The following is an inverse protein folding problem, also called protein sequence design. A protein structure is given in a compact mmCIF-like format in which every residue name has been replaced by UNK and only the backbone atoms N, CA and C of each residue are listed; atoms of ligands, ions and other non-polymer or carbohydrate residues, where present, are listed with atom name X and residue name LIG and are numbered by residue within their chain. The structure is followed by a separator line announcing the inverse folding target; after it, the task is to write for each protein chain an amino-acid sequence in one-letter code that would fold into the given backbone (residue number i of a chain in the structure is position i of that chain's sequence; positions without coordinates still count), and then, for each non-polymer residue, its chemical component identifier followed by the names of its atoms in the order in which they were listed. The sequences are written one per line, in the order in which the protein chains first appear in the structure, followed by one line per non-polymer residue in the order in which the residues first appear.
data_IF_529856587022
#
_entry.id   IF_529856587022
#
_cell.length_a   1.000
_cell.length_b   1.000
_cell.length_c   1.000
_cell.angle_alpha   90.00
_cell.angle_beta   90.00
_cell.angle_gamma   90.00
#
_symmetry.space_group_name_H-M   'P 1'
#
loop_
_entity.id
_entity.type
_entity.pdbx_description
1 polymer ?
#
# COMPACT_ATOMS: atom_id res chain seq x y z
N UNK A 1 33.71 17.14 13.99
CA UNK A 1 32.44 17.48 13.60
C UNK A 1 31.47 17.92 15.02
N UNK A 2 31.21 19.22 15.15
CA UNK A 2 30.60 19.30 15.97
C UNK A 2 30.04 20.91 16.97
N UNK A 3 30.06 21.96 16.37
CA UNK A 3 29.65 23.41 17.09
C UNK A 3 29.16 24.37 16.21
N UNK A 4 29.07 23.94 14.75
CA UNK A 4 28.64 24.77 13.77
C UNK A 4 27.03 24.43 13.22
N UNK A 5 26.45 23.88 13.56
CA UNK A 5 25.38 22.91 13.49
C UNK A 5 23.84 23.73 13.88
N UNK A 6 23.98 24.26 14.47
CA UNK A 6 22.96 24.99 15.52
C UNK A 6 22.85 26.71 15.00
N UNK A 7 21.73 26.92 14.12
CA UNK A 7 21.34 28.23 14.17
C UNK A 7 20.23 28.98 14.78
N UNK A 8 20.82 29.65 15.68
CA UNK A 8 19.82 30.73 16.61
C UNK A 8 18.47 30.80 15.55
N UNK A 9 17.25 30.71 16.06
CA UNK A 9 16.34 30.97 15.08
C UNK A 9 15.91 31.75 15.86
N UNK A 10 14.71 33.12 16.13
CA UNK A 10 14.16 33.69 17.18
C UNK A 10 12.96 34.10 16.49
N UNK A 11 12.26 34.12 15.72
CA UNK A 11 11.27 33.93 14.79
C UNK A 11 10.68 32.61 14.14
N UNK A 12 8.86 32.77 14.34
CA UNK A 12 8.22 31.75 13.41
C UNK A 12 8.64 32.13 11.80
N UNK A 13 8.80 33.45 11.64
CA UNK A 13 8.85 33.77 9.81
C UNK A 13 10.20 32.55 9.48
N UNK A 14 11.36 32.85 10.62
CA UNK A 14 12.63 32.25 10.42
C UNK A 14 12.15 30.81 10.71
N UNK A 15 11.70 30.33 11.08
CA UNK A 15 11.94 29.09 11.03
C UNK A 15 10.76 28.27 9.94
N UNK A 16 9.91 28.57 9.65
CA UNK A 16 9.46 28.33 8.40
C UNK A 16 10.42 28.20 7.17
N UNK A 17 11.33 29.92 7.17
CA UNK A 17 12.18 29.94 5.86
C UNK A 17 13.22 28.53 6.15
N UNK A 18 13.70 28.55 7.07
CA UNK A 18 14.74 27.98 7.51
C UNK A 18 14.68 26.55 7.05
N UNK A 19 13.07 26.18 7.81
CA UNK A 19 12.65 24.30 7.41
C UNK A 19 12.91 24.47 5.88
N UNK A 20 11.96 25.49 4.94
CA UNK A 20 12.08 25.56 3.85
C UNK A 20 13.36 25.36 2.88
N UNK A 21 14.37 25.88 3.62
CA UNK A 21 15.43 25.88 2.29
C UNK A 21 16.52 24.37 2.97
N UNK A 22 15.83 23.84 3.82
CA UNK A 22 16.30 22.38 4.35
C UNK A 22 17.73 22.44 4.48
N UNK A 23 18.67 21.21 4.75
CA UNK A 23 19.91 21.23 5.78
C UNK A 23 20.57 21.60 4.84
N UNK A 24 20.73 21.22 3.48
CA UNK A 24 21.62 21.44 2.29
C UNK A 24 21.84 22.99 2.21
N UNK A 25 20.84 23.98 2.09
CA UNK A 25 21.12 24.94 2.13
C UNK A 25 21.85 25.99 2.77
N UNK A 26 22.83 27.03 2.51
CA UNK A 26 23.00 27.84 3.68
C UNK A 26 22.05 28.72 4.18
N UNK A 27 22.32 28.79 5.84
CA UNK A 27 20.79 29.00 6.49
C UNK A 27 19.45 28.26 6.48
N UNK A 28 19.51 26.90 6.52
CA UNK A 28 18.37 26.16 6.35
C UNK A 28 18.92 25.02 7.26
N UNK A 29 17.42 24.49 7.64
CA UNK A 29 17.67 23.29 9.02
C UNK A 29 16.89 22.06 8.42
N UNK A 30 17.51 21.16 9.08
CA UNK A 30 16.75 19.99 9.21
C UNK A 30 15.50 19.99 9.56
N UNK A 31 15.86 20.67 10.97
CA UNK A 31 14.50 20.41 12.23
C UNK A 31 14.92 21.15 13.09
N UNK A 32 13.69 21.87 14.08
CA UNK A 32 13.78 23.27 14.45
C UNK A 32 13.26 22.22 16.03
N UNK A 33 13.66 22.68 17.17
CA UNK A 33 13.47 21.77 18.56
C UNK A 33 13.48 23.27 19.62
N UNK A 34 12.53 23.41 19.93
CA UNK A 34 11.81 24.42 20.62
C UNK A 34 10.51 23.86 21.70
N UNK A 35 10.48 24.58 22.58
CA UNK A 35 8.78 23.72 23.59
C UNK A 35 7.93 24.01 22.59
N UNK A 36 7.14 23.01 22.90
CA UNK A 36 5.65 22.86 22.61
C UNK A 36 4.65 23.66 22.08
N UNK A 37 4.18 24.66 23.04
CA UNK A 37 3.50 25.68 22.47
C UNK A 37 3.83 26.81 21.62
N UNK A 38 5.43 26.96 21.67
CA UNK A 38 5.81 27.43 20.39
C UNK A 38 5.67 26.61 18.79
N UNK A 39 5.93 25.40 19.22
CA UNK A 39 5.72 24.48 17.81
C UNK A 39 4.13 24.42 17.66
N UNK A 40 3.54 24.34 17.98
CA UNK A 40 1.71 24.16 18.24
C UNK A 40 1.07 25.88 17.53
N UNK A 41 1.89 26.64 18.22
CA UNK A 41 1.95 28.17 17.57
C UNK A 41 2.08 28.06 15.62
N UNK A 42 3.46 28.08 15.73
CA UNK A 42 3.81 27.46 14.73
C UNK A 42 2.82 26.85 13.55
N UNK A 43 2.59 25.79 13.89
CA UNK A 43 2.35 24.18 13.23
C UNK A 43 0.41 24.95 13.04
N UNK A 44 0.11 26.11 13.68
CA UNK A 44 -1.20 26.45 13.36
C UNK A 44 -1.77 27.51 12.44
N UNK A 45 -0.03 28.48 12.29
CA UNK A 45 -0.20 29.74 11.51
C UNK A 45 0.30 29.06 9.90
N UNK A 46 1.58 27.34 9.94
CA UNK A 46 1.39 27.40 8.81
C UNK A 46 1.79 26.22 8.65
N UNK A 47 1.04 25.69 7.22
CA UNK A 47 0.76 24.39 6.96
C UNK A 47 2.02 23.44 6.43
N UNK A 48 1.98 22.47 6.09
CA UNK A 48 2.63 21.51 5.21
C UNK A 48 4.42 20.85 6.48
N UNK A 49 4.11 21.20 7.49
CA UNK A 49 5.20 20.84 8.71
C UNK A 49 4.75 20.25 9.55
N UNK A 50 5.04 19.42 10.41
CA UNK A 50 4.49 18.03 11.41
C UNK A 50 6.14 17.72 12.38
N UNK A 51 5.37 18.10 13.51
CA UNK A 51 6.51 17.03 14.81
C UNK A 51 6.69 16.10 14.54
N UNK A 52 7.91 15.70 14.86
CA UNK A 52 8.39 14.17 14.20
C UNK A 52 8.95 13.57 15.94
N UNK A 53 8.46 12.36 16.12
CA UNK A 53 9.15 11.84 17.15
C UNK A 53 8.60 11.97 18.52
N UNK A 54 8.95 11.61 19.44
CA UNK A 54 8.64 12.05 21.26
C UNK A 54 8.80 13.06 21.67
N UNK A 55 7.93 13.39 22.56
CA UNK A 55 8.72 14.80 23.43
C UNK A 55 9.93 13.99 24.33
N UNK A 56 10.93 15.43 23.93
CA UNK A 56 12.14 14.54 24.97
C UNK A 56 12.39 15.64 26.26
N UNK A 57 11.64 17.17 26.55
CA UNK A 57 11.57 17.65 27.30
C UNK A 57 10.26 17.75 27.82
N UNK A 58 10.45 17.33 29.34
CA UNK A 58 9.15 17.57 30.26
C UNK A 58 9.14 18.73 30.73
N UNK A 59 9.74 19.59 30.73
CA UNK A 59 9.75 20.67 31.89
C UNK A 59 8.79 22.26 31.24
N UNK A 60 8.59 22.20 32.98
CA UNK A 60 7.36 23.26 33.07
C UNK A 60 7.83 24.31 33.33
N UNK A 61 6.83 25.28 33.10
CA UNK A 61 6.71 26.62 33.03
C UNK A 61 7.04 27.43 34.42
N UNK A 62 7.62 28.30 35.14
CA UNK A 62 7.57 29.06 36.22
C UNK A 62 7.67 29.97 36.59
N UNK A 63 7.31 30.72 38.03
CA UNK A 63 7.52 32.16 38.29
C UNK A 63 8.37 32.43 39.26
N UNK A 64 9.38 32.94 39.39
CA UNK A 64 10.91 33.59 39.78
C UNK A 64 10.13 34.42 40.81
N UNK A 65 10.55 34.31 42.17
CA UNK A 65 10.51 35.69 43.04
C UNK A 65 11.46 35.05 43.91
N UNK A 66 11.93 36.49 44.47
CA UNK A 66 13.47 36.22 45.67
C UNK A 66 12.95 35.34 46.79
N UNK A 67 13.61 34.89 47.39
CA UNK A 67 13.96 34.25 48.69
C UNK A 67 12.40 34.60 49.73
N UNK A 68 11.96 33.89 50.61
CA UNK A 68 10.94 34.35 51.53
C UNK A 68 9.52 35.79 51.19
N UNK A 69 9.31 35.99 49.80
CA UNK A 69 8.84 36.77 49.08
C UNK A 69 7.22 35.76 49.63
N UNK A 70 6.44 36.57 50.46
CA UNK A 70 4.74 36.19 50.16
C UNK A 70 4.00 35.89 48.83
N UNK A 71 4.78 37.05 47.97
CA UNK A 71 4.02 36.52 46.77
C UNK A 71 4.47 35.55 46.15
N UNK A 72 5.17 34.50 46.53
CA UNK A 72 5.12 33.43 45.74
C UNK A 72 3.93 32.14 46.56
N UNK A 73 3.68 32.60 47.52
CA UNK A 73 2.46 31.91 48.77
C UNK A 73 1.41 31.99 47.51
N UNK A 74 1.33 33.89 47.25
CA UNK A 74 -0.19 34.58 46.73
C UNK A 74 0.38 33.37 45.31
N UNK A 75 0.46 33.52 44.46
CA UNK A 75 0.74 33.06 43.25
C UNK A 75 0.39 32.04 43.38
N UNK A 76 1.09 30.54 43.67
CA UNK A 76 0.77 29.52 44.36
C UNK A 76 -0.50 29.11 44.44
N UNK A 77 -0.92 29.83 45.31
CA UNK A 77 -2.73 29.00 45.91
C UNK A 77 -3.46 30.05 44.61
N UNK A 78 -2.78 31.12 43.81
CA UNK A 78 -3.57 31.24 43.13
C UNK A 78 -4.25 30.76 41.39
N UNK A 79 -2.92 30.14 41.40
CA UNK A 79 -2.72 29.05 40.54
C UNK A 79 -3.33 27.56 40.52
N UNK A 80 -3.26 27.19 42.37
CA UNK A 80 -4.04 26.11 42.80
C UNK A 80 -5.72 26.05 42.63
N UNK A 81 -6.08 27.36 43.24
CA UNK A 81 -7.32 27.99 43.28
C UNK A 81 -7.77 27.61 41.51
N UNK A 82 -7.30 28.54 40.57
CA UNK A 82 -7.52 28.49 39.22
C UNK A 82 -7.41 26.70 38.93
N UNK A 83 -6.60 26.06 38.95
CA UNK A 83 -6.72 24.60 38.42
C UNK A 83 -7.91 24.07 39.26
N UNK A 84 -8.22 24.21 40.04
CA UNK A 84 -9.69 23.58 40.95
C UNK A 84 -10.92 23.85 40.27
N UNK A 85 -10.81 24.89 39.16
CA UNK A 85 -12.25 25.75 39.04
C UNK A 85 -12.15 25.01 36.90
N UNK A 86 -13.47 24.92 36.96
CA UNK A 86 -13.57 24.17 35.59
C UNK A 86 -13.91 25.12 34.58
N UNK A 87 -13.74 26.26 34.95
CA UNK A 87 -13.53 27.76 33.95
C UNK A 87 -11.83 27.85 33.31
N UNK A 88 -11.07 27.34 34.07
CA UNK A 88 -9.76 27.63 34.17
C UNK A 88 -9.17 26.74 32.35
N UNK A 89 -10.00 25.81 32.60
CA UNK A 89 -9.69 25.37 30.93
C UNK A 89 -10.50 25.77 29.48
N UNK A 90 -11.33 27.50 30.08
CA UNK A 90 -11.55 28.48 29.26
C UNK A 90 -10.52 29.47 29.27
N UNK A 91 -9.96 30.06 29.92
CA UNK A 91 -8.87 30.84 29.58
C UNK A 91 -7.52 30.36 29.26
N UNK A 92 -7.12 29.13 29.63
CA UNK A 92 -5.91 28.77 28.75
C UNK A 92 -6.38 28.05 27.07
N UNK A 93 -7.62 27.55 27.04
CA UNK A 93 -7.78 27.31 25.85
C UNK A 93 -8.08 28.60 24.75
N UNK A 94 -8.59 29.88 25.59
CA UNK A 94 -9.09 30.95 25.07
C UNK A 94 -7.57 31.61 24.61
N UNK A 95 -6.36 31.65 24.93
CA UNK A 95 -5.24 32.43 24.62
C UNK A 95 -4.47 31.72 24.17
N UNK A 96 -4.31 30.21 24.05
CA UNK A 96 -3.86 29.01 23.50
C UNK A 96 -4.76 28.93 22.18
N UNK A 97 -5.72 28.33 22.02
CA UNK A 97 -6.54 28.36 20.65
C UNK A 97 -7.25 29.57 20.39
N UNK A 98 -7.17 30.48 20.30
CA UNK A 98 -7.54 31.66 19.76
C UNK A 98 -7.53 32.00 18.33
N UNK A 99 -6.24 31.10 17.82
CA UNK A 99 -5.63 31.02 16.55
C UNK A 99 -5.41 29.63 16.04
N UNK A 100 -5.79 28.77 16.86
CA UNK A 100 -4.81 27.35 16.44
C UNK A 100 -5.81 26.23 16.23
N UNK A 101 -7.17 26.54 16.55
CA UNK A 101 -8.69 25.46 16.92
C UNK A 101 -9.75 25.78 16.21
N UNK A 102 -9.70 26.98 14.98
CA UNK A 102 -10.55 27.04 14.08
C UNK A 102 -10.78 26.44 12.63
N UNK A 103 -9.21 25.37 12.33
CA UNK A 103 -9.10 24.76 11.22
C UNK A 103 -8.17 23.64 11.60
N UNK A 104 -8.67 22.90 12.86
CA UNK A 104 -7.63 21.68 13.36
C UNK A 104 -9.24 20.61 13.88
N UNK A 105 -9.90 20.13 13.23
CA UNK A 105 -10.37 19.30 13.45
C UNK A 105 -9.87 17.84 13.02
N UNK A 106 -8.30 18.14 12.92
CA UNK A 106 -7.75 16.61 12.29
C UNK A 106 -6.61 16.34 13.30
N UNK A 107 -6.23 17.22 14.25
CA UNK A 107 -4.79 17.17 14.90
C UNK A 107 -5.11 16.25 16.62
N UNK A 108 -6.18 15.82 17.05
CA UNK A 108 -6.23 14.61 17.46
C UNK A 108 -7.04 13.23 17.31
N UNK A 109 -7.43 13.12 15.82
CA UNK A 109 -7.21 11.97 15.29
C UNK A 109 -5.59 11.49 14.59
N UNK A 110 -4.72 10.59 14.77
CA UNK A 110 -4.33 10.17 13.35
C UNK A 110 -5.55 9.92 12.63
N UNK A 111 -5.28 10.63 11.46
CA UNK A 111 -6.34 10.00 10.46
C UNK A 111 -5.78 8.85 10.65
N UNK A 112 -7.76 8.03 10.89
CA UNK A 112 -7.35 6.78 11.10
C UNK A 112 -7.55 6.08 10.11
N UNK A 113 -6.12 5.56 10.43
CA UNK A 113 -5.74 4.41 9.02
C UNK A 113 -6.47 5.15 8.22
N UNK A 114 -7.08 5.53 7.08
CA UNK A 114 -7.56 5.63 6.19
C UNK A 114 -6.89 5.03 4.83
N UNK A 115 -6.70 3.41 5.31
CA UNK A 115 -6.14 2.29 4.18
C UNK A 115 -6.66 2.79 2.86
N UNK A 116 -5.37 3.88 2.29
CA UNK A 116 -5.70 3.83 1.04
C UNK A 116 -6.03 2.69 0.11
N UNK A 117 -7.33 2.56 -0.46
CA UNK A 117 -7.05 1.01 -1.22
C UNK A 117 -6.34 1.03 -1.87
N UNK A 118 -5.11 1.91 -2.18
CA UNK A 118 -3.76 1.33 -2.64
C UNK A 118 -3.44 0.61 -2.40
N UNK A 119 -3.27 0.48 -0.73
CA UNK A 119 -2.54 -0.63 0.01
C UNK A 119 -2.71 -2.34 -0.07
N UNK A 120 -4.35 -2.24 -0.82
CA UNK A 120 -4.69 -3.63 -0.81
C UNK A 120 -5.09 -3.72 -2.33
N UNK A 121 -4.26 -3.34 -2.97
CA UNK A 121 -4.26 -3.71 -4.42
C UNK A 121 -4.07 -5.01 -4.61
N UNK A 122 -3.10 -5.44 -3.84
CA UNK A 122 -2.79 -7.39 -4.14
C UNK A 122 -3.95 -8.22 -3.83
N UNK A 123 -4.72 -7.92 -2.71
CA UNK A 123 -5.81 -8.72 -2.51
C UNK A 123 -7.15 -8.52 -3.31
N UNK A 124 -7.33 -7.36 -3.79
CA UNK A 124 -8.49 -7.55 -4.72
C UNK A 124 -7.89 -8.19 -5.87
N UNK A 125 -6.67 -8.13 -6.62
CA UNK A 125 -6.36 -8.93 -7.76
C UNK A 125 -6.47 -10.41 -7.40
N UNK A 126 -6.34 -10.33 -6.22
CA UNK A 126 -6.08 -12.06 -5.86
C UNK A 126 -7.52 -12.85 -5.79
N UNK A 127 -8.23 -12.02 -5.17
CA UNK A 127 -9.45 -12.27 -5.18
C UNK A 127 -10.67 -12.66 -6.19
N UNK A 128 -10.45 -11.42 -6.97
CA UNK A 128 -10.86 -11.70 -8.94
C UNK A 128 -10.05 -12.87 -9.61
N UNK A 129 -8.95 -12.81 -9.16
CA UNK A 129 -8.16 -14.27 -9.80
C UNK A 129 -8.67 -15.22 -9.74
N UNK A 130 -9.11 -15.98 -8.28
CA UNK A 130 -9.83 -16.75 -7.81
C UNK A 130 -11.18 -16.96 -8.49
N UNK A 131 -11.91 -16.00 -8.83
CA UNK A 131 -13.34 -15.96 -9.00
C UNK A 131 -13.66 -16.58 -10.54
N UNK A 132 -12.89 -15.57 -11.33
CA UNK A 132 -12.18 -16.07 -12.40
C UNK A 132 -11.58 -17.80 -12.91
N UNK A 133 -10.80 -17.75 -12.52
CA UNK A 133 -10.56 -19.26 -12.58
C UNK A 133 -11.47 -20.68 -12.22
N UNK A 134 -12.36 -20.04 -10.92
CA UNK A 134 -13.15 -20.83 -10.45
C UNK A 134 -14.27 -20.67 -11.41
N UNK A 135 -14.82 -19.43 -11.77
CA UNK A 135 -15.66 -19.76 -13.10
C UNK A 135 -15.57 -20.26 -14.72
N UNK A 136 -14.26 -19.77 -14.91
CA UNK A 136 -13.49 -20.73 -15.99
C UNK A 136 -13.17 -21.86 -16.01
N UNK A 137 -13.14 -22.86 -15.16
CA UNK A 137 -13.36 -24.28 -14.94
C UNK A 137 -14.93 -24.75 -14.57
N UNK A 138 -16.25 -24.19 -14.32
CA UNK A 138 -16.84 -24.46 -14.33
C UNK A 138 -17.71 -24.20 -15.27
N UNK A 139 -17.79 -23.08 -16.32
CA UNK A 139 -18.01 -22.66 -17.76
C UNK A 139 -17.21 -24.38 -18.47
N UNK A 140 -16.05 -24.50 -18.38
CA UNK A 140 -15.26 -25.65 -19.06
C UNK A 140 -15.98 -27.25 -18.51
N UNK A 141 -16.75 -27.31 -17.45
CA UNK A 141 -17.41 -28.31 -17.12
C UNK A 141 -18.51 -28.68 -18.00
N UNK A 142 -19.15 -27.46 -17.82
CA UNK A 142 -20.62 -27.34 -18.75
C UNK A 142 -20.63 -27.58 -20.23
N UNK A 143 -19.53 -27.01 -20.62
CA UNK A 143 -19.19 -27.30 -21.91
C UNK A 143 -18.72 -28.49 -22.22
N UNK A 144 -18.29 -29.57 -21.14
CA UNK A 144 -17.41 -30.76 -21.44
C UNK A 144 -18.75 -31.75 -21.17
N UNK A 145 -19.86 -31.31 -20.39
CA UNK A 145 -21.05 -31.91 -20.07
C UNK A 145 -22.20 -31.96 -21.22
N UNK A 146 -22.31 -30.72 -21.63
CA UNK A 146 -22.99 -30.50 -22.82
C UNK A 146 -22.98 -31.31 -23.90
N UNK A 147 -20.98 -30.75 -24.46
CA UNK A 147 -20.60 -31.47 -25.67
C UNK A 147 -20.50 -33.36 -25.20
N UNK A 148 -20.42 -33.55 -24.56
CA UNK A 148 -20.86 -35.26 -23.94
C UNK A 148 -22.66 -35.33 -24.56
N UNK A 149 -23.26 -34.34 -23.57
CA UNK A 149 -24.54 -34.88 -23.83
C UNK A 149 -25.29 -34.90 -25.11
N UNK A 150 -24.45 -33.71 -26.23
CA UNK A 150 -24.95 -33.63 -27.54
C UNK A 150 -24.51 -34.63 -28.31
N UNK A 151 -23.01 -34.78 -27.73
CA UNK A 151 -22.71 -36.32 -28.53
C UNK A 151 -23.00 -37.58 -28.13
N UNK A 152 -23.70 -38.01 -27.29
CA UNK A 152 -24.89 -39.11 -26.63
C UNK A 152 -25.84 -39.32 -27.63
N UNK A 153 -26.21 -37.97 -27.95
CA UNK A 153 -28.17 -37.37 -28.84
C UNK A 153 -27.45 -37.96 -29.95
N UNK A 154 -26.25 -37.38 -31.08
CA UNK A 154 -25.62 -37.87 -32.08
C UNK A 154 -25.10 -39.14 -32.59
N UNK A 155 -25.10 -39.70 -31.31
CA UNK A 155 -24.95 -41.50 -31.40
C UNK A 155 -26.61 -42.07 -31.53
N UNK A 156 -27.18 -41.75 -31.02
CA UNK A 156 -28.56 -42.64 -30.90
C UNK A 156 -29.25 -42.11 -32.22
N UNK A 157 -28.73 -41.67 -33.11
CA UNK A 157 -29.52 -40.61 -34.26
C UNK A 157 -28.50 -40.58 -35.73
N UNK A 158 -28.60 -42.16 -36.35
CA UNK A 158 -28.18 -41.98 -37.71
C UNK A 158 -28.72 -43.30 -38.02
N UNK A 159 -29.90 -43.17 -38.80
CA UNK A 159 -29.96 -43.01 -40.35
C UNK A 159 -30.53 -42.19 -41.42
N UNK A 160 -29.81 -41.52 -41.98
CA UNK A 160 -30.22 -41.01 -43.80
C UNK A 160 -31.26 -39.96 -43.48
N UNK A 161 -30.81 -39.06 -44.35
CA UNK A 161 -31.31 -37.82 -45.08
C UNK A 161 -32.34 -36.66 -44.85
N UNK A 162 -32.07 -35.61 -44.96
CA UNK A 162 -32.79 -34.56 -45.66
C UNK A 162 -32.99 -33.64 -44.58
N UNK A 163 -32.77 -32.15 -45.50
CA UNK A 163 -32.60 -31.06 -44.98
C UNK A 163 -34.30 -30.33 -44.19
N UNK A 164 -33.63 -29.95 -43.46
CA UNK A 164 -34.78 -28.49 -42.90
C UNK A 164 -34.01 -27.95 -41.41
N UNK A 165 -33.91 -26.41 -41.51
CA UNK A 165 -34.10 -25.50 -40.92
C UNK A 165 -34.05 -25.39 -39.76
N UNK A 166 -32.69 -24.66 -38.85
CA UNK A 166 -33.22 -23.89 -37.84
C UNK A 166 -33.40 -24.36 -36.21
N UNK A 167 -32.95 -24.01 -35.30
CA UNK A 167 -32.88 -22.44 -34.61
C UNK A 167 -31.97 -22.19 -34.35
N UNK A 168 -31.94 -20.44 -34.97
CA UNK A 168 -31.61 -19.18 -33.99
C UNK A 168 -30.61 -19.05 -32.74
N UNK A 169 -29.57 -19.64 -32.87
CA UNK A 169 -28.63 -19.45 -31.95
C UNK A 169 -27.21 -19.00 -32.58
N UNK A 170 -27.06 -18.12 -33.31
CA UNK A 170 -26.11 -18.22 -34.02
C UNK A 170 -25.18 -16.43 -34.01
N UNK A 171 -24.77 -15.68 -32.81
CA UNK A 171 -24.23 -14.90 -32.14
C UNK A 171 -23.31 -15.78 -31.39
N UNK A 172 -23.13 -16.20 -30.06
CA UNK A 172 -22.87 -16.78 -29.35
C UNK A 172 -21.67 -17.88 -29.42
N UNK A 173 -22.17 -18.95 -30.72
CA UNK A 173 -21.39 -20.25 -31.13
C UNK A 173 -19.99 -19.17 -31.94
N UNK A 174 -20.67 -18.54 -32.65
CA UNK A 174 -19.27 -17.86 -33.45
C UNK A 174 -17.84 -17.63 -32.14
N UNK A 175 -18.12 -16.45 -31.54
CA UNK A 175 -17.04 -16.44 -30.36
C UNK A 175 -16.85 -17.81 -29.74
N UNK A 176 -17.41 -18.63 -29.18
CA UNK A 176 -17.11 -20.10 -28.85
C UNK A 176 -15.79 -20.77 -29.55
N UNK A 177 -16.00 -20.51 -30.88
CA UNK A 177 -15.33 -21.42 -31.67
C UNK A 177 -13.80 -20.58 -32.14
N UNK A 178 -14.45 -18.98 -32.13
CA UNK A 178 -12.86 -18.55 -32.15
C UNK A 178 -11.65 -18.69 -31.36
N UNK A 179 -12.84 -18.70 -29.86
CA UNK A 179 -11.55 -18.68 -28.39
C UNK A 179 -11.28 -20.50 -28.84
N UNK A 180 -11.35 -21.37 -28.73
CA UNK A 180 -11.03 -22.50 -29.24
C UNK A 180 -9.73 -23.09 -30.43
N UNK A 181 -9.86 -21.76 -31.20
CA UNK A 181 -8.83 -21.94 -31.79
C UNK A 181 -7.70 -21.10 -31.63
N UNK A 182 -7.82 -19.88 -30.99
CA UNK A 182 -6.71 -19.02 -30.38
C UNK A 182 -6.51 -19.79 -29.19
N UNK A 183 -7.06 -21.03 -28.53
CA UNK A 183 -6.58 -21.36 -26.97
C UNK A 183 -5.45 -22.84 -28.22
N UNK A 184 -5.78 -23.36 -29.10
CA UNK A 184 -5.23 -24.34 -29.91
C UNK A 184 -4.00 -23.53 -30.53
N UNK A 185 -4.24 -22.06 -31.33
CA UNK A 185 -2.65 -21.58 -31.66
C UNK A 185 -2.04 -20.66 -30.35
N UNK A 186 -2.06 -20.80 -29.07
CA UNK A 186 -1.55 -20.41 -27.82
C UNK A 186 -0.08 -21.69 -27.02
N UNK A 187 -1.04 -22.96 -27.50
CA UNK A 187 -0.40 -24.02 -27.20
C UNK A 187 0.78 -24.65 -28.43
N UNK A 188 0.33 -24.35 -29.16
CA UNK A 188 1.22 -24.46 -30.37
C UNK A 188 2.84 -23.53 -30.20
N UNK A 189 2.59 -22.57 -29.78
CA UNK A 189 3.63 -21.55 -30.03
C UNK A 189 4.57 -21.46 -28.49
N UNK A 190 4.22 -22.61 -27.62
CA UNK A 190 5.05 -22.35 -25.81
C UNK A 190 5.58 -23.95 -25.85
N UNK A 191 5.06 -25.19 -27.16
CA UNK A 191 5.72 -26.34 -26.97
C UNK A 191 7.34 -26.30 -27.74
N UNK A 192 7.35 -25.39 -28.23
CA UNK A 192 8.93 -25.27 -29.34
C UNK A 192 10.36 -24.99 -28.91
N UNK A 193 10.09 -24.67 -27.16
CA UNK A 193 11.53 -24.25 -26.75
C UNK A 193 11.58 -25.41 -25.75
N UNK A 194 11.06 -26.64 -25.69
CA UNK A 194 11.77 -27.44 -24.60
C UNK A 194 12.42 -28.81 -24.86
N UNK A 195 12.41 -28.76 -26.09
CA UNK A 195 13.32 -30.26 -27.02
C UNK A 195 14.68 -30.33 -27.40
N UNK A 196 15.52 -29.47 -27.19
CA UNK A 196 16.73 -28.76 -27.26
C UNK A 196 18.03 -29.34 -26.12
N UNK A 197 17.36 -29.79 -25.45
CA UNK A 197 18.53 -30.61 -24.39
C UNK A 197 18.02 -31.60 -23.79
N UNK A 198 18.72 -33.25 -24.50
CA UNK A 198 19.23 -34.08 -24.04
C UNK A 198 20.21 -35.28 -24.45
N UNK A 199 21.42 -35.13 -24.83
CA UNK A 199 21.62 -36.55 -25.06
C UNK A 199 22.90 -36.69 -24.04
N UNK A 200 22.88 -37.90 -23.50
CA UNK A 200 24.18 -38.63 -23.19
C UNK A 200 23.68 -40.28 -23.86
N UNK A 201 24.67 -40.60 -24.82
CA UNK A 201 25.76 -41.52 -24.46
C UNK A 201 25.01 -43.04 -23.94
N UNK A 202 25.51 -44.12 -24.80
CA UNK A 202 25.87 -45.90 -24.49
C UNK A 202 25.21 -46.55 -24.06
N UNK A 203 24.89 -47.79 -25.00
CA UNK A 203 25.14 -48.86 -24.68
C UNK A 203 25.77 -50.06 -25.39
N UNK A 204 26.46 -50.22 -24.47
CA UNK A 204 28.15 -51.73 -25.44
C UNK A 204 27.35 -52.96 -25.42
N UNK A 205 27.38 -53.66 -26.48
CA UNK A 205 27.30 -54.77 -26.70
C UNK A 205 28.64 -55.42 -27.64
N UNK A 206 28.98 -56.20 -26.73
CA UNK A 206 30.19 -57.10 -26.72
C UNK A 206 29.64 -58.45 -27.37
N UNK A 207 30.47 -58.83 -28.30
CA UNK A 207 30.62 -60.47 -28.40
C UNK A 207 31.61 -60.74 -29.76
N UNK A 208 33.03 -60.63 -29.28
CA UNK A 208 33.78 -61.21 -30.19
C UNK A 208 34.11 -62.45 -30.59
N UNK A 209 34.76 -63.26 -31.72
CA UNK A 209 35.35 -63.87 -31.56
C UNK A 209 36.35 -64.45 -32.73
N UNK A 210 37.61 -64.81 -32.98
CA UNK A 210 38.51 -65.81 -33.55
C UNK A 210 39.04 -65.02 -35.01
N UNK A 211 39.83 -64.19 -35.52
CA UNK A 211 41.50 -64.97 -35.83
C UNK A 211 41.45 -65.72 -37.05
N UNK A 212 42.75 -65.44 -37.94
CA UNK A 212 43.29 -66.20 -38.76
C UNK A 212 42.68 -66.34 -40.35
N UNK A 213 43.74 -66.05 -41.04
CA UNK A 213 44.47 -66.21 -42.22
C UNK A 213 43.69 -65.44 -43.82
N UNK A 214 45.14 -65.38 -44.32
CA UNK A 214 44.93 -65.86 -45.62
C UNK A 214 44.21 -64.85 -47.25
N UNK A 215 44.78 -63.87 -47.87
CA UNK A 215 45.87 -63.99 -49.00
C UNK A 215 46.16 -62.45 -49.29
#
# INVERSE_FOLDING_TARGET
MGRSRLVPLDSIEEYERALKLGPNALGGVAAIVDELPYIELFLAERTGFKIVGEPFMNRGWGFVFKRDSSLAIDMSTAILKLTETREQKRILKKWLCQKSCGEKSDWNHPEPNQFHLKSFEGLYLFCVAITVSAFLVFVLRMIRQFVRYRRSERTSLTPRASLSSSPRTTRLWGFMLGFVEFVDEEEEATRSDDDSNNNPSQVVELQGDSEVRQS
#
